data_IF_484227741451
#
_entry.id   IF_484227741451
#
_cell.length_a   1.000
_cell.length_b   1.000
_cell.length_c   1.000
_cell.angle_alpha   90.00
_cell.angle_beta   90.00
_cell.angle_gamma   90.00
#
_symmetry.space_group_name_H-M   'P 1'
#
loop_
_entity.id
_entity.type
_entity.pdbx_description
1 polymer ?
#
# COMPACT_ATOMS: atom_id res chain seq x y z
N UNK A 1 13.24 15.61 38.39
CA UNK A 1 13.18 17.11 37.52
C UNK A 1 12.53 16.76 36.42
N UNK A 2 12.31 15.82 35.27
CA UNK A 2 11.06 16.02 34.41
C UNK A 2 9.70 15.85 35.16
N UNK A 3 9.33 15.36 35.70
CA UNK A 3 8.20 15.73 36.57
C UNK A 3 7.72 16.83 36.77
N UNK A 4 8.75 17.66 37.03
CA UNK A 4 8.13 19.03 37.61
C UNK A 4 8.08 20.03 36.20
N UNK A 5 8.58 19.77 35.16
CA UNK A 5 8.67 20.08 34.01
C UNK A 5 7.15 19.71 33.13
N UNK A 6 6.62 18.70 33.46
CA UNK A 6 5.32 18.32 33.03
C UNK A 6 4.58 18.74 33.26
N UNK A 7 4.57 18.79 35.21
CA UNK A 7 3.64 20.13 35.92
C UNK A 7 3.61 21.24 35.36
N UNK A 8 4.56 22.31 34.95
CA UNK A 8 5.03 23.56 34.48
C UNK A 8 4.13 23.39 33.37
N UNK A 9 4.63 22.36 32.04
CA UNK A 9 3.77 22.55 30.29
C UNK A 9 2.50 22.96 30.58
N UNK A 10 2.11 21.77 32.03
CA UNK A 10 0.58 21.59 31.76
C UNK A 10 -0.09 22.58 31.91
N UNK A 11 0.29 23.35 33.42
CA UNK A 11 0.03 24.64 33.76
C UNK A 11 -0.31 25.84 32.87
N UNK A 12 0.76 25.63 31.98
CA UNK A 12 1.08 26.96 31.21
C UNK A 12 -0.25 26.49 29.94
N UNK A 13 -0.59 25.37 29.87
CA UNK A 13 -1.52 24.76 28.62
C UNK A 13 -3.15 25.33 28.72
N UNK A 14 -3.08 25.19 30.37
CA UNK A 14 -4.37 26.35 31.08
C UNK A 14 -4.70 27.82 30.78
N UNK A 15 -3.22 27.94 31.32
CA UNK A 15 -2.84 29.87 31.85
C UNK A 15 -3.06 30.24 29.89
N UNK A 16 -2.51 29.32 29.10
CA UNK A 16 -2.64 30.46 27.61
C UNK A 16 -3.48 29.44 26.79
N UNK A 17 -5.00 28.93 27.30
CA UNK A 17 -5.72 28.23 26.88
C UNK A 17 -5.69 28.61 24.93
N UNK A 18 -5.98 29.43 24.05
CA UNK A 18 -6.30 29.53 22.92
C UNK A 18 -5.08 29.49 22.17
N UNK A 19 -3.51 29.78 22.72
CA UNK A 19 -2.15 29.54 21.73
C UNK A 19 -2.24 28.10 22.49
N UNK A 20 -2.15 27.29 23.17
CA UNK A 20 -2.05 26.51 22.97
C UNK A 20 -3.16 25.21 22.34
N UNK A 21 -4.28 25.67 22.02
CA UNK A 21 -5.03 25.25 21.62
C UNK A 21 -4.35 25.06 19.72
N UNK A 22 -4.30 26.11 19.65
CA UNK A 22 -4.01 26.54 18.18
C UNK A 22 -2.43 25.95 18.07
N UNK A 23 -1.95 25.68 18.65
CA UNK A 23 -0.47 24.99 18.41
C UNK A 23 -1.02 23.47 18.45
N UNK A 24 -1.50 22.76 19.34
CA UNK A 24 -2.36 21.26 19.59
C UNK A 24 -2.61 21.01 17.76
N UNK A 25 -3.49 21.82 17.51
CA UNK A 25 -4.74 21.62 16.90
C UNK A 25 -3.47 21.28 14.86
N UNK A 26 -2.74 22.74 14.98
CA UNK A 26 -1.93 23.05 14.01
C UNK A 26 -0.83 21.56 14.23
N UNK A 27 -0.01 21.47 14.92
CA UNK A 27 0.58 19.94 15.78
C UNK A 27 -0.19 18.93 14.94
N UNK A 28 -1.50 18.61 15.48
CA UNK A 28 -2.48 17.54 15.25
C UNK A 28 -2.38 17.09 13.66
N UNK A 29 -2.77 18.43 13.06
CA UNK A 29 -3.06 18.17 11.56
C UNK A 29 -1.49 18.11 10.51
N UNK A 30 -0.96 18.47 10.94
CA UNK A 30 0.67 18.50 10.86
C UNK A 30 0.90 16.72 10.78
N UNK A 31 0.86 16.30 12.06
CA UNK A 31 1.14 14.54 12.24
C UNK A 31 -0.16 13.97 11.60
N UNK A 32 -1.47 14.09 11.14
CA UNK A 32 -2.31 13.21 10.62
C UNK A 32 -1.75 13.39 9.13
N UNK A 33 -1.50 14.80 8.73
CA UNK A 33 -0.94 14.34 7.20
C UNK A 33 0.33 13.28 7.25
N UNK A 34 1.14 13.39 7.55
CA UNK A 34 2.11 12.41 7.66
C UNK A 34 1.79 11.29 7.65
N UNK A 35 0.89 10.98 8.75
CA UNK A 35 0.40 9.52 9.01
C UNK A 35 -0.33 9.03 7.96
N UNK A 36 -1.50 9.97 7.50
CA UNK A 36 -2.08 9.39 5.82
C UNK A 36 -0.81 9.18 5.02
N UNK A 37 0.11 9.45 4.54
CA UNK A 37 1.17 9.69 4.15
C UNK A 37 2.05 7.76 4.37
N UNK A 38 1.86 8.24 5.34
CA UNK A 38 2.82 7.07 6.00
C UNK A 38 2.10 5.26 5.71
N UNK A 39 0.61 5.49 5.68
CA UNK A 39 -0.10 4.66 5.68
C UNK A 39 -0.26 4.01 4.43
N UNK A 40 -0.37 5.01 3.54
CA UNK A 40 -0.81 4.83 2.21
C UNK A 40 0.65 4.34 1.42
N UNK A 41 2.04 4.90 2.00
CA UNK A 41 3.15 3.69 1.47
C UNK A 41 3.13 2.53 2.21
N UNK A 42 2.91 2.70 3.35
CA UNK A 42 3.14 1.07 3.95
C UNK A 42 1.78 -0.11 3.54
N UNK A 43 0.71 0.54 3.10
CA UNK A 43 -0.11 -0.38 2.24
C UNK A 43 0.28 -1.14 0.88
N UNK A 44 1.09 0.11 0.25
CA UNK A 44 1.86 0.03 -1.25
C UNK A 44 2.84 -1.33 -0.56
N UNK A 45 4.01 -1.11 0.41
CA UNK A 45 4.94 -1.59 0.27
C UNK A 45 5.04 -2.41 1.22
N UNK A 46 4.46 -2.69 2.19
CA UNK A 46 4.56 -3.97 3.24
C UNK A 46 3.74 -5.11 2.90
N UNK A 47 4.39 -5.84 3.70
CA UNK A 47 3.81 -7.91 3.28
C UNK A 47 2.47 -7.46 4.07
N UNK A 48 0.77 -7.42 3.39
CA UNK A 48 -0.57 -7.60 3.79
C UNK A 48 -1.57 -8.68 3.25
N UNK A 49 -1.58 -9.82 4.40
CA UNK A 49 -2.73 -10.59 4.02
C UNK A 49 -3.26 -10.28 2.73
N UNK A 50 -3.69 -11.02 1.75
CA UNK A 50 -2.96 -12.33 2.23
C UNK A 50 -1.34 -12.36 0.98
N UNK A 51 -1.41 -11.57 0.88
CA UNK A 51 0.01 -11.11 -0.04
C UNK A 51 1.35 -10.99 1.05
N UNK A 52 1.84 -12.08 2.07
CA UNK A 52 2.66 -12.00 2.74
C UNK A 52 4.46 -12.00 2.36
N UNK A 53 4.30 -12.45 0.82
CA UNK A 53 5.51 -13.09 0.78
C UNK A 53 6.58 -11.83 -0.71
N UNK A 54 5.59 -10.79 -0.47
CA UNK A 54 6.38 -9.28 -1.22
C UNK A 54 8.03 -9.05 -1.49
N UNK A 55 8.62 -9.47 -0.53
CA UNK A 55 9.92 -9.24 -0.30
C UNK A 55 10.87 -10.63 -1.18
N UNK A 56 10.08 -11.45 -1.83
CA UNK A 56 10.61 -12.77 -2.76
C UNK A 56 9.83 -12.71 -3.89
N UNK A 57 9.29 -11.95 -4.19
CA UNK A 57 8.25 -12.07 -5.14
C UNK A 57 8.99 -11.35 -6.54
N UNK A 58 8.79 -11.67 -7.80
CA UNK A 58 9.18 -11.24 -9.22
C UNK A 58 7.59 -11.09 -10.12
N UNK A 59 7.16 -9.65 -10.40
CA UNK A 59 5.45 -9.42 -10.87
C UNK A 59 6.34 -8.98 -12.42
N UNK A 60 5.50 -9.83 -13.30
CA UNK A 60 4.80 -9.16 -14.78
C UNK A 60 3.35 -9.31 -15.01
N UNK A 61 3.52 -8.26 -15.62
CA UNK A 61 1.82 -8.22 -15.87
C UNK A 61 1.98 -7.66 -17.39
N UNK A 62 2.99 -6.94 -17.53
CA UNK A 62 2.90 -6.55 -19.57
C UNK A 62 4.04 -6.86 -20.00
N UNK A 63 3.96 -7.18 -21.87
CA UNK A 63 4.78 -7.28 -22.16
C UNK A 63 4.41 -6.08 -23.15
N UNK A 64 5.19 -5.91 -24.63
CA UNK A 64 5.67 -4.92 -26.27
C UNK A 64 5.85 -6.09 -27.21
N UNK A 65 4.51 -6.27 -27.97
CA UNK A 65 5.21 -6.82 -29.63
C UNK A 65 5.24 -5.75 -30.27
N UNK A 66 5.87 -5.93 -31.01
CA UNK A 66 6.22 -4.60 -32.13
C UNK A 66 6.07 -5.62 -33.72
N UNK A 67 5.13 -5.05 -33.90
CA UNK A 67 5.16 -5.97 -36.01
C UNK A 67 6.64 -5.38 -36.80
N UNK A 68 7.16 -6.54 -37.68
CA UNK A 68 7.98 -6.10 -38.17
C UNK A 68 7.98 -5.05 -39.50
N UNK A 69 7.36 -5.35 -39.85
CA UNK A 69 6.07 -4.10 -41.44
C UNK A 69 6.40 -2.62 -40.39
N UNK A 70 6.90 -2.43 -39.30
CA UNK A 70 6.61 -0.82 -38.63
C UNK A 70 4.93 -0.77 -38.27
N UNK A 71 4.30 -1.33 -38.94
CA UNK A 71 3.04 -0.70 -38.57
C UNK A 71 1.70 -0.80 -37.17
N UNK A 72 2.36 -1.55 -36.40
CA UNK A 72 2.12 -1.28 -34.97
C UNK A 72 2.79 -2.05 -33.56
N UNK A 73 2.44 -1.40 -32.96
CA UNK A 73 3.15 -1.81 -31.54
C UNK A 73 1.75 -1.75 -30.60
N UNK A 74 1.80 -3.38 -30.14
CA UNK A 74 1.20 -3.52 -29.42
C UNK A 74 1.39 -3.62 -27.73
N UNK A 75 0.92 -3.16 -26.65
CA UNK A 75 1.15 -3.27 -25.51
C UNK A 75 0.10 -3.74 -24.56
N UNK A 76 0.43 -4.87 -24.11
CA UNK A 76 -0.58 -6.04 -23.69
C UNK A 76 -0.20 -7.11 -22.31
N UNK A 77 -1.01 -7.68 -21.51
CA UNK A 77 -1.08 -8.81 -20.55
C UNK A 77 -0.39 -10.15 -21.50
N UNK A 78 0.25 -11.20 -20.84
CA UNK A 78 0.69 -12.16 -21.26
C UNK A 78 -0.03 -12.87 -21.58
N UNK A 79 0.74 -14.10 -22.63
CA UNK A 79 0.38 -15.50 -22.48
C UNK A 79 0.46 -16.64 -21.78
N UNK A 80 -0.33 -17.22 -21.40
CA UNK A 80 0.07 -18.41 -20.46
C UNK A 80 0.80 -19.57 -21.05
N UNK A 81 1.14 -19.61 -21.76
CA UNK A 81 2.26 -20.25 -23.19
C UNK A 81 3.46 -20.14 -23.10
N UNK A 82 3.45 -18.21 -23.34
CA UNK A 82 5.22 -17.84 -22.64
C UNK A 82 5.23 -17.63 -21.35
N UNK A 83 4.41 -17.43 -20.43
CA UNK A 83 4.75 -17.85 -19.00
C UNK A 83 5.23 -18.54 -18.60
N UNK A 84 4.86 -20.22 -19.29
CA UNK A 84 5.09 -21.16 -18.61
C UNK A 84 6.40 -21.55 -19.35
N UNK A 85 6.43 -21.38 -20.52
CA UNK A 85 8.11 -21.90 -21.33
C UNK A 85 8.74 -20.43 -20.73
N UNK A 86 8.83 -19.59 -20.17
CA UNK A 86 9.86 -18.60 -19.80
C UNK A 86 10.05 -19.01 -18.38
N UNK A 87 9.14 -19.90 -17.44
CA UNK A 87 9.29 -19.87 -16.13
C UNK A 87 9.71 -21.52 -15.75
N UNK A 88 9.26 -22.60 -16.81
CA UNK A 88 9.84 -24.04 -16.48
C UNK A 88 11.12 -24.71 -15.92
N UNK A 89 11.16 -24.97 -14.82
CA UNK A 89 12.09 -25.90 -14.61
C UNK A 89 13.52 -25.01 -13.86
N UNK A 90 13.42 -23.59 -13.91
CA UNK A 90 13.98 -22.69 -12.63
C UNK A 90 13.79 -23.23 -11.28
N UNK A 91 14.91 -24.07 -10.89
CA UNK A 91 14.98 -24.52 -9.82
C UNK A 91 14.72 -23.66 -8.78
N UNK A 92 15.56 -22.19 -9.04
CA UNK A 92 15.41 -21.32 -7.74
C UNK A 92 13.68 -20.42 -7.79
N UNK A 93 12.42 -20.85 -8.38
CA UNK A 93 11.77 -20.27 -8.34
C UNK A 93 10.38 -21.68 -7.35
N UNK A 94 9.92 -21.25 -6.59
CA UNK A 94 9.12 -21.94 -5.66
C UNK A 94 7.72 -22.60 -6.26
N UNK A 95 6.56 -21.15 -6.73
CA UNK A 95 5.62 -21.38 -7.69
C UNK A 95 5.37 -19.82 -8.20
N UNK A 96 4.57 -20.34 -9.47
CA UNK A 96 3.99 -19.18 -10.19
C UNK A 96 2.75 -18.54 -10.29
N UNK A 97 2.25 -17.96 -9.92
CA UNK A 97 0.79 -17.48 -9.88
C UNK A 97 0.83 -17.20 -11.57
N UNK A 98 -0.47 -17.29 -12.06
CA UNK A 98 -0.56 -16.95 -13.54
C UNK A 98 -1.92 -16.72 -13.04
N UNK A 99 -2.57 -15.53 -13.21
CA UNK A 99 -4.22 -15.09 -13.05
C UNK A 99 -4.10 -14.07 -13.98
N UNK A 100 -5.39 -13.89 -14.30
CA UNK A 100 -6.15 -12.82 -15.69
C UNK A 100 -5.94 -11.59 -15.10
N UNK A 101 -5.24 -11.10 -15.59
CA UNK A 101 -4.69 -9.39 -15.31
C UNK A 101 -5.94 -8.33 -15.37
N UNK A 102 -6.91 -8.42 -15.99
CA UNK A 102 -7.83 -7.71 -16.05
C UNK A 102 -8.72 -8.20 -15.23
N UNK A 103 -9.94 -7.44 -14.23
CA UNK A 103 -10.82 -7.79 -13.08
C UNK A 103 -11.71 -7.85 -13.91
N UNK A 104 -13.02 -8.80 -13.70
CA UNK A 104 -14.32 -9.04 -14.56
C UNK A 104 -15.21 -8.48 -13.44
N UNK A 105 -15.80 -8.08 -13.37
CA UNK A 105 -17.07 -7.89 -12.54
C UNK A 105 -17.98 -8.46 -13.39
N UNK A 106 -18.98 -9.26 -12.67
CA UNK A 106 -19.83 -10.52 -13.26
C UNK A 106 -20.74 -10.91 -11.93
N UNK A 107 -22.06 -11.45 -12.26
CA UNK A 107 -23.04 -12.04 -11.56
C UNK A 107 -23.24 -13.20 -11.38
N UNK A 108 -22.98 -13.70 -10.18
CA UNK A 108 -23.45 -15.10 -9.40
C UNK A 108 -24.24 -15.05 -9.02
N UNK A 109 -25.11 -15.86 -9.14
CA UNK A 109 -26.72 -16.92 -8.36
C UNK A 109 -26.39 -18.06 -8.01
N UNK A 110 -27.23 -18.08 -7.07
CA UNK A 110 -27.20 -19.50 -6.10
C UNK A 110 -28.06 -20.30 -6.78
N UNK A 111 -27.57 -21.62 -7.14
CA UNK A 111 -28.62 -22.84 -7.66
C UNK A 111 -29.90 -22.71 -7.38
N UNK A 112 -30.37 -22.29 -6.14
CA UNK A 112 -32.00 -22.58 -5.73
C UNK A 112 -32.18 -21.20 -5.60
N UNK A 113 -32.06 -20.07 -6.10
CA UNK A 113 -32.21 -18.72 -6.24
C UNK A 113 -32.40 -17.81 -7.57
N UNK A 114 -33.54 -17.31 -8.01
CA UNK A 114 -33.14 -16.13 -9.02
C UNK A 114 -32.32 -14.78 -8.57
N UNK A 115 -31.67 -14.82 -7.31
CA UNK A 115 -31.19 -13.54 -7.27
C UNK A 115 -30.03 -13.61 -7.76
N UNK A 116 -29.25 -12.49 -8.46
CA UNK A 116 -27.73 -12.38 -8.84
C UNK A 116 -27.44 -11.23 -8.00
N UNK A 117 -26.10 -11.58 -7.74
CA UNK A 117 -25.32 -10.58 -6.96
C UNK A 117 -24.00 -10.26 -7.78
N UNK A 118 -23.78 -8.89 -8.05
CA UNK A 118 -22.27 -8.37 -8.73
C UNK A 118 -21.02 -9.11 -7.60
N UNK A 119 -20.02 -9.58 -8.42
CA UNK A 119 -18.94 -10.08 -7.85
C UNK A 119 -17.45 -9.43 -8.45
N UNK A 120 -16.87 -9.33 -7.87
CA UNK A 120 -15.19 -9.93 -8.68
C UNK A 120 -15.08 -10.66 -8.87
N UNK A 121 -14.63 -11.20 -9.88
CA UNK A 121 -14.03 -12.86 -10.24
C UNK A 121 -12.85 -12.70 -10.45
N UNK A 122 -11.50 -13.55 -9.75
CA UNK A 122 -10.73 -13.52 -10.31
C UNK A 122 -9.78 -15.22 -10.95
N UNK A 123 -9.74 -15.53 -12.29
CA UNK A 123 -9.31 -16.81 -12.70
C UNK A 123 -7.60 -17.08 -12.91
N UNK A 124 -7.09 -18.34 -12.03
CA UNK A 124 -6.36 -18.24 -11.48
C UNK A 124 -5.94 -19.73 -11.69
N UNK A 125 -4.30 -19.77 -11.65
CA UNK A 125 -4.04 -21.22 -11.15
C UNK A 125 -3.68 -21.90 -10.31
N UNK A 126 -3.60 -22.57 -10.00
CA UNK A 126 -3.59 -24.17 -9.17
C UNK A 126 -2.08 -23.16 -8.42
N UNK A 127 -0.89 -22.62 -8.42
CA UNK A 127 0.34 -22.44 -7.96
C UNK A 127 -0.06 -20.86 -7.20
N UNK A 128 -1.18 -20.58 -7.76
CA UNK A 128 -1.67 -18.75 -6.92
C UNK A 128 -1.68 -19.18 -5.33
N UNK A 129 -2.13 -20.52 -5.02
CA UNK A 129 -2.65 -20.48 -3.78
C UNK A 129 -1.49 -20.64 -2.86
N UNK A 130 0.04 -21.11 -3.39
CA UNK A 130 1.23 -21.20 -2.94
C UNK A 130 1.51 -19.57 -2.30
N UNK A 131 1.21 -18.88 -3.44
CA UNK A 131 2.17 -17.61 -3.81
C UNK A 131 1.69 -16.59 -2.99
N UNK A 132 0.57 -16.75 -3.06
CA UNK A 132 -0.45 -16.42 -2.03
C UNK A 132 -0.78 -16.70 -0.46
N UNK A 133 -0.67 -16.44 0.79
CA UNK A 133 -0.88 -16.95 1.74
C UNK A 133 -2.26 -16.72 2.15
N UNK A 134 -3.59 -17.47 1.37
CA UNK A 134 -4.80 -16.98 1.68
C UNK A 134 -5.35 -18.20 3.20
N UNK A 135 -6.19 -17.77 4.30
CA UNK A 135 -6.33 -18.71 5.11
C UNK A 135 -7.97 -19.00 4.62
N UNK A 136 -7.92 -20.51 4.81
CA UNK A 136 -9.29 -21.02 3.97
C UNK A 136 -9.86 -21.63 5.78
N UNK A 137 -11.50 -20.87 5.59
CA UNK A 137 -11.91 -20.89 6.33
C UNK A 137 -12.83 -22.31 6.59
N UNK A 138 -13.13 -23.00 5.58
CA UNK A 138 -13.87 -24.23 4.97
C UNK A 138 -12.88 -24.50 3.92
N UNK A 139 -13.01 -25.79 3.70
CA UNK A 139 -12.52 -26.65 2.25
C UNK A 139 -11.51 -26.71 2.49
N UNK A 140 -10.57 -26.55 1.37
CA UNK A 140 -9.41 -26.02 0.64
C UNK A 140 -9.69 -25.93 -0.62
N UNK A 141 -8.60 -25.26 -1.48
CA UNK A 141 -8.01 -24.88 -2.57
C UNK A 141 -7.85 -25.97 -3.43
N UNK A 142 -8.14 -25.90 -5.23
CA UNK A 142 -7.94 -26.49 -5.80
C UNK A 142 -6.92 -26.71 -6.29
N UNK A 143 -6.70 -28.07 -6.48
CA UNK A 143 -5.05 -28.56 -7.16
C UNK A 143 -5.04 -28.60 -8.23
N UNK A 144 -3.77 -29.36 -8.83
CA UNK A 144 -3.02 -28.96 -10.06
C UNK A 144 -4.27 -29.86 -11.01
N UNK A 145 -4.71 -31.24 -10.50
CA UNK A 145 -5.50 -31.82 -11.02
C UNK A 145 -6.48 -31.42 -11.64
N UNK A 146 -7.29 -30.44 -10.53
CA UNK A 146 -8.70 -29.89 -11.00
C UNK A 146 -8.65 -28.73 -11.78
N UNK A 147 -7.24 -27.93 -11.88
CA UNK A 147 -7.01 -26.95 -12.89
C UNK A 147 -6.49 -27.80 -14.15
N UNK A 148 -6.20 -28.69 -14.22
CA UNK A 148 -5.41 -29.19 -15.47
C UNK A 148 -6.78 -29.76 -16.69
N UNK A 149 -7.32 -30.40 -15.65
CA UNK A 149 -8.75 -30.84 -16.30
C UNK A 149 -9.79 -30.14 -16.10
N UNK A 150 -9.66 -28.78 -16.05
CA UNK A 150 -10.90 -27.48 -16.50
C UNK A 150 -12.09 -28.30 -15.23
N UNK A 151 -11.65 -28.45 -14.02
CA UNK A 151 -12.41 -28.77 -13.44
C UNK A 151 -13.47 -26.97 -12.91
N UNK A 152 -15.13 -27.05 -13.41
CA UNK A 152 -15.49 -25.54 -12.88
C UNK A 152 -15.78 -25.74 -11.41
N UNK A 153 -14.97 -25.47 -10.88
CA UNK A 153 -14.60 -25.51 -9.15
C UNK A 153 -14.60 -23.95 -8.96
N UNK A 154 -15.14 -23.80 -7.52
CA UNK A 154 -15.01 -22.62 -6.83
C UNK A 154 -14.36 -22.27 -5.71
N UNK A 155 -13.15 -21.01 -5.50
CA UNK A 155 -12.97 -21.00 -4.22
C UNK A 155 -14.05 -19.57 -4.03
N UNK A 156 -14.41 -19.55 -2.51
CA UNK A 156 -14.95 -18.14 -2.52
C UNK A 156 -14.32 -16.96 -1.60
N UNK A 157 -14.94 -16.08 -1.14
CA UNK A 157 -14.61 -14.99 0.15
C UNK A 157 -15.95 -15.64 1.37
N UNK A 158 -15.57 -14.97 2.47
CA UNK A 158 -16.84 -15.60 3.38
C UNK A 158 -17.50 -14.56 3.56
N UNK A 159 -17.32 -13.56 2.82
CA UNK A 159 -18.22 -12.23 2.52
C UNK A 159 -19.51 -12.80 1.52
N UNK A 160 -18.65 -13.18 0.13
CA UNK A 160 -19.83 -14.03 -0.23
C UNK A 160 -20.13 -14.98 -0.15
N UNK A 161 -20.04 -16.06 0.65
CA UNK A 161 -20.62 -17.21 1.38
C UNK A 161 -21.80 -17.05 2.28
N UNK A 162 -21.00 -15.75 2.60
CA UNK A 162 -22.52 -14.98 4.17
C UNK A 162 -23.48 -14.48 2.96
N UNK A 163 -23.13 -14.01 1.85
CA UNK A 163 -24.38 -13.33 1.54
C UNK A 163 -25.33 -14.25 0.44
N UNK A 164 -24.73 -15.42 0.05
CA UNK A 164 -25.29 -16.23 -0.51
C UNK A 164 -25.91 -17.47 -0.57
N UNK A 165 -25.58 -18.47 1.08
CA UNK A 165 -25.39 -19.22 1.45
C UNK A 165 -26.17 -19.34 3.26
N UNK A 166 -26.12 -17.65 3.48
CA UNK A 166 -25.86 -17.58 5.09
C UNK A 166 -25.19 -18.25 6.13
N UNK A 167 -26.20 -19.13 6.94
CA UNK A 167 -25.37 -19.69 7.29
C UNK A 167 -24.94 -21.05 7.43
N UNK A 168 -25.64 -21.35 6.71
CA UNK A 168 -25.03 -22.69 5.76
C UNK A 168 -24.25 -22.83 5.29
N UNK A 169 -22.97 -24.18 5.41
CA UNK A 169 -21.58 -24.14 4.46
C UNK A 169 -21.97 -24.55 3.28
N UNK A 170 -21.13 -23.46 2.51
CA UNK A 170 -20.67 -23.43 1.78
C UNK A 170 -19.99 -24.07 0.50
N UNK A 171 -19.27 -25.34 1.16
CA UNK A 171 -18.56 -25.97 0.58
C UNK A 171 -19.39 -27.12 0.20
N UNK A 172 -19.43 -27.38 -0.96
CA UNK A 172 -20.28 -28.78 -1.97
C UNK A 172 -21.36 -28.02 -2.48
N UNK A 173 -21.69 -26.92 -2.35
CA UNK A 173 -23.14 -26.27 -2.74
C UNK A 173 -22.41 -25.55 -4.28
N UNK A 174 -23.43 -25.58 -4.95
CA UNK A 174 -23.02 -24.65 -6.34
C UNK A 174 -23.82 -23.55 -6.71
N UNK A 175 -22.70 -22.58 -7.72
CA UNK A 175 -23.11 -21.16 -7.93
C UNK A 175 -23.06 -21.17 -8.97
N UNK A 176 -23.85 -20.51 -9.93
CA UNK A 176 -23.65 -20.03 -11.35
C UNK A 176 -23.01 -19.14 -11.39
N UNK A 177 -22.09 -18.96 -12.88
CA UNK A 177 -21.27 -18.04 -12.75
C UNK A 177 -20.99 -17.63 -14.60
N UNK A 178 -21.68 -16.96 -15.23
CA UNK A 178 -21.57 -16.58 -16.89
C UNK A 178 -22.51 -18.07 -17.39
N UNK A 179 -24.00 -18.76 -16.50
CA UNK A 179 -24.62 -19.76 -16.82
C UNK A 179 -24.14 -20.83 -16.86
N UNK A 180 -22.72 -20.86 -16.30
CA UNK A 180 -22.09 -22.42 -15.91
C UNK A 180 -21.98 -22.13 -14.49
N UNK A 181 -22.09 -23.42 -13.97
CA UNK A 181 -22.25 -23.73 -12.83
C UNK A 181 -20.60 -24.43 -11.82
N UNK A 182 -20.34 -24.11 -11.29
CA UNK A 182 -19.22 -23.89 -10.42
C UNK A 182 -19.70 -24.87 -9.00
N UNK A 183 -18.50 -26.15 -8.40
CA UNK A 183 -18.82 -26.13 -7.15
C UNK A 183 -18.04 -25.56 -6.63
N UNK A 184 -18.39 -25.07 -5.05
CA UNK A 184 -18.01 -24.40 -4.45
C UNK A 184 -16.98 -25.83 -3.07
N UNK A 185 -15.49 -25.37 -3.61
CA UNK A 185 -14.90 -25.96 -2.97
C UNK A 185 -14.05 -25.56 -1.57
N UNK A 186 -13.69 -24.57 -1.45
CA UNK A 186 -13.18 -23.58 -0.12
C UNK A 186 -13.86 -22.24 -0.05
N UNK A 187 -13.52 -21.83 1.34
CA UNK A 187 -13.87 -20.73 1.75
C UNK A 187 -13.22 -19.94 1.76
N UNK A 188 -12.14 -18.87 1.85
CA UNK A 188 -11.07 -18.07 2.15
C UNK A 188 -11.61 -16.60 3.22
N UNK A 189 -11.09 -16.19 3.97
CA UNK A 189 -10.86 -15.19 4.40
C UNK A 189 -11.04 -13.90 3.33
N UNK A 190 -11.22 -12.60 3.75
CA UNK A 190 -11.99 -11.82 2.27
C UNK A 190 -10.27 -10.70 2.57
N UNK A 191 -9.97 -10.73 1.34
CA UNK A 191 -8.78 -10.31 0.57
C UNK A 191 -8.93 -8.72 0.90
N UNK A 192 -8.14 -7.42 1.60
CA UNK A 192 -8.47 -6.37 1.44
C UNK A 192 -8.55 -5.70 -0.02
N UNK A 193 -9.23 -4.71 -0.52
CA UNK A 193 -9.32 -4.25 -1.86
C UNK A 193 -8.06 -3.75 -2.09
N UNK A 194 -6.86 -3.06 -0.85
CA UNK A 194 -5.90 -2.53 -1.26
C UNK A 194 -4.92 -4.10 -2.13
N UNK A 195 -5.31 -4.96 -2.10
CA UNK A 195 -4.24 -6.07 -2.51
C UNK A 195 -5.15 -6.62 -3.75
N UNK A 196 -4.72 -5.60 -5.24
CA UNK A 196 -5.45 -5.55 -6.12
C UNK A 196 -5.32 -6.91 -7.08
N UNK A 197 -4.02 -7.32 -6.33
CA UNK A 197 -3.62 -8.99 -7.59
C UNK A 197 -4.15 -9.75 -6.64
N UNK A 198 -4.68 -9.89 -5.37
CA UNK A 198 -5.38 -10.81 -4.35
C UNK A 198 -7.02 -10.51 -4.41
N UNK A 199 -7.45 -9.39 -4.57
CA UNK A 199 -8.59 -9.13 -3.76
C UNK A 199 -9.70 -9.52 -5.42
N UNK A 200 -10.99 -10.62 -4.72
CA UNK A 200 -12.07 -11.15 -5.91
C UNK A 200 -13.01 -11.92 -4.94
N UNK A 201 -14.02 -11.77 -5.01
CA UNK A 201 -15.07 -12.21 -4.45
C UNK A 201 -14.88 -13.62 -4.74
N UNK A 202 -14.83 -14.37 -6.06
CA UNK A 202 -14.54 -15.91 -6.07
C UNK A 202 -13.47 -15.98 -7.22
N UNK A 203 -12.77 -17.21 -6.94
CA UNK A 203 -11.73 -17.44 -7.42
C UNK A 203 -12.02 -18.73 -8.36
N UNK A 204 -11.48 -18.64 -9.88
CA UNK A 204 -12.07 -19.91 -10.38
C UNK A 204 -10.48 -20.32 -11.20
N UNK A 205 -10.17 -21.63 -11.66
CA UNK A 205 -9.27 -21.90 -12.72
C UNK A 205 -9.64 -20.97 -13.97
N UNK A 206 -8.68 -20.43 -14.62
CA UNK A 206 -9.21 -20.00 -16.03
C UNK A 206 -8.98 -21.18 -17.31
N UNK A 207 -8.24 -22.21 -16.64
CA UNK A 207 -8.63 -23.34 -17.71
C UNK A 207 -10.28 -24.12 -17.88
N UNK A 208 -11.42 -23.85 -17.29
CA UNK A 208 -12.27 -23.76 -17.36
C UNK A 208 -13.40 -23.05 -18.39
N UNK A 209 -11.94 -22.17 -18.94
CA UNK A 209 -12.60 -21.54 -20.03
C UNK A 209 -12.06 -22.35 -21.27
N UNK A 210 -12.51 -22.62 -22.70
CA UNK A 210 -12.28 -23.26 -23.54
C UNK A 210 -10.89 -22.91 -24.50
N UNK A 211 -11.37 -21.41 -24.54
CA UNK A 211 -10.16 -20.56 -25.02
C UNK A 211 -9.11 -19.81 -24.38
N UNK A 212 -8.92 -20.45 -23.07
CA UNK A 212 -7.68 -20.06 -21.96
C UNK A 212 -6.80 -20.11 -22.91
N UNK A 213 -6.03 -21.16 -23.57
CA UNK A 213 -4.76 -20.98 -24.14
C UNK A 213 -4.58 -20.47 -25.73
N UNK A 214 -5.69 -19.84 -26.06
CA UNK A 214 -5.42 -19.26 -27.32
C UNK A 214 -4.89 -17.96 -27.41
N UNK A 215 -3.96 -17.84 -28.09
CA UNK A 215 -2.66 -16.95 -28.30
C UNK A 215 -2.94 -16.03 -29.06
N UNK A 216 -3.03 -15.13 -28.48
CA UNK A 216 -2.95 -13.71 -29.36
C UNK A 216 -1.83 -13.56 -30.92
N UNK A 217 -1.95 -14.28 -32.01
CA UNK A 217 -0.75 -14.10 -32.98
C UNK A 217 0.00 -14.38 -32.58
N UNK A 218 0.78 -15.76 -31.71
CA UNK A 218 1.66 -15.53 -31.62
C UNK A 218 2.54 -14.99 -30.87
N UNK A 219 2.22 -13.51 -30.81
CA UNK A 219 3.10 -12.54 -30.39
C UNK A 219 3.38 -12.47 -28.58
N UNK A 220 3.00 -13.83 -27.66
CA UNK A 220 3.54 -13.82 -26.87
C UNK A 220 2.53 -12.86 -25.49
N UNK A 221 1.59 -11.95 -26.60
CA UNK A 221 0.62 -11.49 -25.59
C UNK A 221 -0.43 -12.22 -25.49
N UNK A 222 -1.02 -11.56 -24.69
CA UNK A 222 -2.86 -12.91 -23.85
C UNK A 222 -3.19 -11.80 -22.59
N UNK A 223 -3.97 -12.42 -21.79
CA UNK A 223 -5.01 -11.58 -20.91
C UNK A 223 -3.85 -12.39 -19.64
N UNK A 224 -3.02 -12.84 -19.25
CA UNK A 224 -2.32 -13.02 -18.00
C UNK A 224 -1.52 -12.15 -17.36
N UNK A 225 -1.54 -11.61 -16.32
CA UNK A 225 0.08 -11.49 -15.51
C UNK A 225 0.13 -12.91 -14.91
N UNK A 226 1.35 -12.68 -13.95
CA UNK A 226 2.51 -13.59 -13.58
C UNK A 226 2.91 -13.00 -12.17
N UNK A 227 3.10 -13.26 -10.61
CA UNK A 227 4.28 -13.62 -9.24
C UNK A 227 4.71 -14.73 -9.58
N UNK A 228 6.04 -14.96 -9.50
CA UNK A 228 7.09 -15.76 -9.23
C UNK A 228 7.44 -15.43 -8.12
N UNK A 229 7.36 -16.56 -7.06
CA UNK A 229 7.96 -16.67 -5.93
C UNK A 229 9.12 -17.07 -6.10
N UNK A 230 10.18 -16.98 -5.54
CA UNK A 230 11.49 -17.27 -5.67
C UNK A 230 11.78 -17.70 -4.03
N UNK A 231 12.45 -18.87 -4.32
CA UNK A 231 12.28 -19.76 -2.78
C UNK A 231 13.59 -19.02 -1.77
N UNK A 232 13.13 -19.11 -0.38
CA UNK A 232 14.46 -18.55 0.61
C UNK A 232 15.73 -18.85 0.34
N UNK A 233 16.65 -17.92 0.14
CA UNK A 233 17.70 -17.69 0.07
C UNK A 233 18.78 -17.96 -1.16
N UNK A 234 17.66 -18.09 -2.08
CA UNK A 234 17.41 -17.98 -3.51
C UNK A 234 17.66 -16.39 -4.24
N UNK A 235 18.64 -16.02 -4.83
CA UNK A 235 18.45 -14.72 -5.61
C UNK A 235 17.73 -14.12 -7.09
N UNK A 236 17.10 -13.14 -6.56
CA UNK A 236 15.95 -12.59 -7.55
C UNK A 236 16.74 -12.47 -8.76
N UNK A 237 17.81 -11.86 -8.84
CA UNK A 237 18.31 -11.14 -9.86
C UNK A 237 18.93 -12.50 -10.70
N UNK A 238 19.01 -13.41 -10.12
CA UNK A 238 19.59 -14.92 -11.09
C UNK A 238 18.42 -15.33 -11.47
N UNK A 239 17.15 -15.22 -11.04
CA UNK A 239 16.11 -15.17 -11.97
C UNK A 239 15.63 -14.68 -12.76
N UNK A 240 15.78 -13.44 -12.83
CA UNK A 240 15.45 -12.18 -13.78
C UNK A 240 16.32 -12.52 -14.72
N UNK A 241 17.82 -12.79 -14.86
CA UNK A 241 18.41 -13.07 -15.65
C UNK A 241 18.13 -14.51 -16.42
N UNK A 242 18.01 -15.44 -15.50
CA UNK A 242 17.40 -16.75 -16.55
C UNK A 242 16.19 -16.31 -17.11
N UNK A 243 15.16 -15.45 -16.85
CA UNK A 243 14.08 -15.16 -17.71
C UNK A 243 14.48 -14.28 -18.58
N UNK A 244 15.56 -13.59 -18.86
CA UNK A 244 15.92 -12.12 -19.74
C UNK A 244 16.52 -13.51 -20.68
N UNK A 245 17.15 -14.47 -20.45
CA UNK A 245 18.22 -15.12 -21.33
C UNK A 245 16.27 -16.11 -22.12
N UNK A 246 15.77 -16.43 -21.67
CA UNK A 246 14.26 -17.08 -22.25
C UNK A 246 13.64 -16.24 -23.34
N UNK A 247 13.17 -15.02 -22.68
CA UNK A 247 12.73 -13.92 -23.37
C UNK A 247 13.23 -13.79 -24.55
N UNK A 248 14.65 -13.55 -24.73
CA UNK A 248 15.20 -13.14 -25.61
C UNK A 248 15.58 -14.88 -26.44
N UNK A 249 15.70 -15.59 -26.29
CA UNK A 249 15.51 -16.81 -27.19
C UNK A 249 13.72 -16.79 -27.68
N UNK A 250 12.80 -16.74 -27.27
CA UNK A 250 11.59 -16.49 -27.67
C UNK A 250 11.40 -15.06 -29.02
N UNK A 251 12.14 -14.03 -28.38
CA UNK A 251 12.04 -13.04 -29.14
C UNK A 251 12.88 -13.04 -30.50
N UNK A 252 14.23 -14.09 -30.56
CA UNK A 252 14.51 -14.50 -31.76
C UNK A 252 13.64 -15.61 -32.13
N UNK A 253 13.26 -16.39 -32.07
CA UNK A 253 12.20 -17.28 -32.81
C UNK A 253 10.89 -16.61 -33.48
N UNK A 254 10.41 -15.41 -32.59
CA UNK A 254 9.52 -14.59 -33.64
C UNK A 254 9.77 -13.71 -35.16
N UNK A 255 11.25 -13.84 -35.23
CA UNK A 255 11.85 -13.32 -36.44
C UNK A 255 11.69 -13.51 -37.47
N UNK A 256 11.19 -13.29 -38.60
CA UNK A 256 11.72 -11.74 -39.02
C UNK A 256 9.87 -11.19 -38.77
N UNK A 257 9.04 -12.26 -38.38
CA UNK A 257 7.67 -11.25 -38.34
C UNK A 257 7.32 -10.41 -37.21
N UNK A 258 7.90 -9.97 -36.21
CA UNK A 258 7.91 -9.01 -35.52
C UNK A 258 9.21 -9.78 -33.76
N UNK A 259 8.87 -8.56 -32.75
CA UNK A 259 9.60 -8.52 -31.66
C UNK A 259 8.76 -8.13 -30.87
N UNK A 260 9.46 -9.14 -29.51
CA UNK A 260 9.19 -9.08 -27.97
C UNK A 260 9.74 -8.10 -27.45
N UNK A 261 9.56 -7.59 -26.15
CA UNK A 261 10.30 -6.57 -25.52
C UNK A 261 9.68 -6.78 -24.04
N UNK A 262 10.01 -7.45 -23.00
CA UNK A 262 9.39 -7.31 -21.68
C UNK A 262 9.66 -6.27 -21.09
N UNK A 263 10.17 -5.33 -21.38
CA UNK A 263 10.39 -3.60 -20.67
C UNK A 263 11.55 -3.82 -19.27
N UNK A 264 12.38 -5.54 -19.16
CA UNK A 264 13.13 -5.20 -18.36
C UNK A 264 12.32 -6.38 -16.95
N UNK A 265 10.94 -7.05 -17.27
CA UNK A 265 10.02 -7.88 -16.21
C UNK A 265 11.38 -8.69 -16.25
N UNK A 266 10.49 -9.51 -15.50
CA UNK A 266 9.73 -9.53 -14.29
C UNK A 266 10.65 -8.53 -13.57
N UNK A 267 9.47 -7.95 -12.70
CA UNK A 267 10.05 -6.89 -11.62
C UNK A 267 10.36 -7.12 -10.05
N UNK A 268 10.85 -7.03 -8.99
CA UNK A 268 10.70 -7.07 -7.82
C UNK A 268 9.56 -6.50 -7.45
N UNK A 269 8.53 -7.00 -6.48
CA UNK A 269 7.80 -6.42 -6.03
C UNK A 269 7.57 -5.31 -5.87
N UNK A 270 8.71 -4.31 -4.97
CA UNK A 270 8.84 -2.62 -4.76
C UNK A 270 8.74 -2.00 -6.38
N UNK A 271 9.79 -2.27 -7.20
CA UNK A 271 9.81 -1.94 -8.39
C UNK A 271 8.32 -1.97 -9.31
N UNK A 272 7.56 -3.07 -9.37
CA UNK A 272 6.98 -3.04 -10.30
C UNK A 272 5.97 -2.14 -9.73
N UNK A 273 5.33 -1.50 -8.70
CA UNK A 273 4.27 -0.23 -8.32
C UNK A 273 4.81 1.07 -8.65
N UNK A 274 6.29 0.98 -9.18
CA UNK A 274 6.45 2.61 -9.91
C UNK A 274 6.54 1.84 -11.64
N UNK A 275 5.77 1.04 -12.21
CA UNK A 275 5.34 0.49 -13.35
C UNK A 275 3.89 1.23 -13.80
N UNK A 276 3.87 2.57 -14.13
CA UNK A 276 2.38 3.03 -14.40
C UNK A 276 2.12 2.68 -15.89
N UNK A 277 2.84 2.49 -16.82
CA UNK A 277 2.22 2.44 -18.00
C UNK A 277 2.86 0.87 -18.55
N UNK A 278 2.04 0.41 -19.04
CA UNK A 278 2.39 -1.07 -20.32
C UNK A 278 3.12 -1.22 -21.00
N UNK A 279 3.46 -0.10 -21.46
CA UNK A 279 4.50 -0.20 -22.57
C UNK A 279 5.59 0.79 -21.98
N UNK A 280 6.29 0.64 -20.99
CA UNK A 280 7.34 1.79 -20.52
C UNK A 280 7.81 0.67 -19.39
N UNK A 281 9.44 0.57 -19.16
CA UNK A 281 10.13 0.59 -18.27
C UNK A 281 10.01 1.47 -16.66
N UNK A 282 9.98 0.41 -15.76
CA UNK A 282 9.56 1.39 -14.40
C UNK A 282 10.74 2.33 -14.29
N UNK A 283 10.62 3.59 -13.62
CA UNK A 283 11.03 4.70 -13.43
C UNK A 283 10.91 4.85 -12.09
N UNK A 284 12.12 4.40 -11.64
CA UNK A 284 12.26 3.71 -10.18
C UNK A 284 12.68 5.17 -9.57
N UNK A 285 13.78 5.78 -9.74
CA UNK A 285 14.85 7.06 -9.70
C UNK A 285 13.80 8.55 -9.27
N UNK A 286 13.33 8.79 -10.46
CA UNK A 286 12.40 9.88 -11.37
C UNK A 286 11.05 9.93 -10.12
N UNK A 287 10.62 8.90 -9.71
CA UNK A 287 8.68 8.60 -8.82
C UNK A 287 9.67 8.96 -6.94
N UNK A 288 10.82 7.92 -7.00
CA UNK A 288 11.54 7.99 -5.69
C UNK A 288 11.53 10.08 -5.42
N UNK A 289 12.26 10.39 -6.57
CA UNK A 289 12.50 11.80 -6.45
C UNK A 289 10.97 12.83 -6.14
N UNK A 290 10.16 12.65 -6.83
CA UNK A 290 8.45 12.88 -7.31
C UNK A 290 8.11 12.82 -5.52
N UNK A 291 7.82 11.70 -5.35
CA UNK A 291 7.55 11.64 -3.60
C UNK A 291 8.01 12.00 -2.44
N UNK A 292 9.71 12.08 -2.54
CA UNK A 292 10.56 12.45 -1.41
C UNK A 292 10.10 14.25 -1.53
N UNK A 293 10.01 14.92 -2.78
CA UNK A 293 9.57 15.97 -2.80
C UNK A 293 8.19 16.59 -2.20
N UNK A 294 7.29 15.84 -2.64
CA UNK A 294 6.12 15.99 -2.16
C UNK A 294 6.21 15.67 -0.54
N UNK A 295 6.54 14.51 0.23
CA UNK A 295 6.50 14.63 1.49
C UNK A 295 7.61 15.36 2.05
N UNK A 296 8.68 16.16 1.42
CA UNK A 296 9.13 17.34 1.91
C UNK A 296 8.27 18.36 1.92
N UNK A 297 7.73 18.47 0.93
CA UNK A 297 7.22 19.68 1.12
C UNK A 297 5.69 19.66 1.90
N UNK A 298 4.83 19.05 2.21
CA UNK A 298 3.79 18.57 3.27
C UNK A 298 4.53 18.38 4.86
N UNK A 299 6.00 18.24 4.84
CA UNK A 299 6.55 18.62 6.00
C UNK A 299 7.29 19.90 6.22
N UNK A 300 7.45 20.62 5.40
CA UNK A 300 7.59 21.94 5.26
C UNK A 300 6.79 22.91 5.99
N UNK A 301 5.44 22.75 5.35
CA UNK A 301 4.02 23.69 5.72
C UNK A 301 4.19 23.93 7.55
N UNK A 302 4.13 22.64 7.77
CA UNK A 302 3.71 22.71 9.53
C UNK A 302 5.11 23.09 10.07
N UNK A 303 6.41 22.81 9.33
CA UNK A 303 7.12 23.17 10.24
C UNK A 303 7.57 24.92 10.34
N UNK A 304 7.14 25.47 9.27
CA UNK A 304 7.23 26.99 8.73
C UNK A 304 6.30 27.70 10.11
N UNK A 305 5.08 27.03 9.95
CA UNK A 305 3.98 27.03 10.88
C UNK A 305 4.46 27.09 12.04
N UNK A 306 4.55 26.15 12.53
CA UNK A 306 4.85 25.95 14.13
C UNK A 306 6.21 27.10 14.38
N UNK A 307 7.17 26.92 13.86
CA UNK A 307 8.56 27.60 14.04
C UNK A 307 7.50 29.43 14.45
N UNK A 308 6.80 29.98 13.54
CA UNK A 308 6.63 31.18 14.11
C UNK A 308 5.54 31.16 15.41
N UNK A 309 4.77 29.99 15.37
CA UNK A 309 3.98 30.00 17.12
C UNK A 309 5.33 29.87 17.54
N UNK A 310 6.09 28.88 17.72
CA UNK A 310 6.96 28.52 18.61
C UNK A 310 8.00 29.99 18.85
N UNK A 311 8.14 31.08 17.68
CA UNK A 311 9.19 32.34 18.54
C UNK A 311 7.77 33.13 19.06
N UNK A 312 6.56 33.31 18.37
CA UNK A 312 5.64 34.05 19.54
C UNK A 312 5.88 33.69 20.50
N UNK A 313 5.15 32.61 21.17
CA UNK A 313 5.16 31.89 22.33
C UNK A 313 6.69 32.78 23.32
N UNK A 314 8.03 32.06 22.85
CA UNK A 314 9.18 32.92 23.16
C UNK A 314 9.39 33.91 23.74
N UNK A 315 8.82 34.88 22.89
CA UNK A 315 8.96 36.18 22.68
C UNK A 315 8.40 37.05 23.95
N UNK A 316 6.98 36.38 24.02
CA UNK A 316 6.38 36.49 25.55
C UNK A 316 7.05 36.10 26.89
N UNK A 317 7.69 35.23 26.97
CA UNK A 317 8.22 34.81 27.80
C UNK A 317 9.63 34.76 27.74
N UNK A 318 10.02 35.75 27.31
CA UNK A 318 11.56 36.25 27.36
C UNK A 318 11.89 37.23 28.37
N UNK A 319 11.13 37.96 29.19
CA UNK A 319 11.17 38.62 30.81
C UNK A 319 11.14 37.82 31.65
N UNK A 320 10.31 36.60 31.51
CA UNK A 320 10.73 35.33 32.25
C UNK A 320 11.87 34.42 32.54
N UNK A 321 12.13 34.30 31.24
CA UNK A 321 13.54 33.61 31.02
C UNK A 321 14.75 34.31 31.50
N UNK A 322 14.31 35.88 31.23
CA UNK A 322 15.50 36.82 31.88
C UNK A 322 15.83 36.82 33.34
N UNK A 323 14.33 36.89 33.60
CA UNK A 323 14.74 36.61 35.37
C UNK A 323 15.39 35.43 35.97
N UNK A 324 14.59 34.02 35.43
CA UNK A 324 15.56 32.69 36.08
C UNK A 324 16.80 32.98 35.85
N UNK A 325 17.36 33.47 34.69
CA UNK A 325 19.06 33.42 34.41
C UNK A 325 19.44 34.62 34.84
N UNK A 326 18.73 35.74 35.62
CA UNK A 326 19.21 36.59 36.49
C UNK A 326 19.91 36.03 38.28
N UNK A 327 18.83 34.73 38.13
CA UNK A 327 18.95 33.79 39.04
C UNK A 327 19.80 32.66 39.24
N UNK A 328 20.90 33.06 38.22
CA UNK A 328 21.62 31.65 38.04
C UNK A 328 21.05 30.21 37.13
N UNK A 329 20.26 30.46 36.62
CA UNK A 329 19.53 29.05 36.23
C UNK A 329 20.45 28.68 34.95
N UNK A 330 20.83 27.75 34.41
CA UNK A 330 22.09 26.96 33.26
C UNK A 330 20.78 27.33 32.41
N UNK A 331 21.52 27.05 31.47
CA UNK A 331 21.35 26.77 29.90
C UNK A 331 20.65 25.83 29.82
N UNK A 332 21.36 24.98 30.30
CA UNK A 332 20.16 23.55 30.00
C UNK A 332 19.29 22.94 30.84
N UNK A 333 19.01 23.90 31.85
CA UNK A 333 17.56 23.85 32.41
C UNK A 333 16.45 24.25 31.31
N UNK A 334 17.27 26.06 31.59
CA UNK A 334 15.52 26.27 30.33
C UNK A 334 15.46 25.72 29.25
N UNK A 335 16.59 24.65 28.31
CA UNK A 335 16.51 24.02 27.15
C UNK A 335 15.38 22.58 27.60
N UNK A 336 15.95 22.08 28.38
CA UNK A 336 15.27 20.92 28.98
C UNK A 336 13.75 21.34 29.17
N UNK A 337 13.66 22.36 29.84
CA UNK A 337 12.21 22.59 30.28
C UNK A 337 11.14 22.74 28.96
N UNK A 338 11.74 23.58 27.60
CA UNK A 338 11.60 23.92 26.73
C UNK A 338 11.11 22.59 25.92
N UNK A 339 12.45 22.07 25.96
CA UNK A 339 11.82 20.02 25.19
C UNK A 339 10.76 19.49 25.56
N UNK A 340 10.69 19.64 26.80
CA UNK A 340 9.57 18.84 27.33
C UNK A 340 7.82 19.35 27.05
N UNK A 341 8.32 20.76 27.25
CA UNK A 341 7.23 21.44 26.61
C UNK A 341 6.53 21.13 25.24
N UNK A 342 7.64 21.22 24.26
CA UNK A 342 7.09 20.79 22.85
C UNK A 342 6.63 19.15 22.70
N UNK A 343 7.50 18.33 23.98
CA UNK A 343 7.07 17.05 23.90
C UNK A 343 5.86 16.69 24.02
N UNK A 344 4.98 17.87 25.23
CA UNK A 344 3.74 17.00 25.74
C UNK A 344 2.55 18.17 24.36
N UNK A 345 3.23 19.08 24.00
CA UNK A 345 2.43 19.34 22.56
C UNK A 345 2.09 18.82 21.76
N UNK A 346 3.27 18.02 21.30
CA UNK A 346 3.53 16.75 19.69
C UNK A 346 3.08 15.60 20.83
N UNK A 347 2.60 15.09 21.88
CA UNK A 347 2.11 13.90 22.07
C UNK A 347 0.24 14.38 22.11
N UNK A 348 -0.12 15.50 22.82
CA UNK A 348 -1.30 15.90 22.65
C UNK A 348 -1.67 16.13 21.64
N UNK A 349 -1.10 16.67 20.52
CA UNK A 349 -1.12 16.84 19.02
C UNK A 349 -1.12 15.61 17.90
N UNK A 350 -0.45 14.53 18.59
CA UNK A 350 -0.25 13.20 18.16
C UNK A 350 -1.82 12.79 18.44
N UNK A 351 -2.11 12.89 19.40
CA UNK A 351 -3.39 12.09 19.80
C UNK A 351 -4.75 12.88 18.75
N UNK A 352 -4.58 13.67 18.45
CA UNK A 352 -5.19 14.13 17.76
C UNK A 352 -5.54 13.69 16.65
N UNK A 353 -4.03 14.00 15.79
CA UNK A 353 -3.35 13.29 14.36
C UNK A 353 -4.07 12.36 14.66
N UNK A 354 -3.88 11.27 15.21
CA UNK A 354 -4.39 9.83 15.41
C UNK A 354 -5.85 9.80 14.45
N UNK A 355 -6.83 10.51 15.43
CA UNK A 355 -8.29 10.67 15.71
C UNK A 355 -8.59 11.06 14.11
N UNK A 356 -7.67 12.09 13.70
CA UNK A 356 -8.19 13.14 12.42
C UNK A 356 -7.70 12.12 10.93
N UNK A 357 -6.51 11.36 11.24
CA UNK A 357 -5.81 10.53 10.30
C UNK A 357 -6.77 9.40 9.96
N UNK A 358 -7.09 8.77 11.02
CA UNK A 358 -8.14 7.68 10.66
C UNK A 358 -9.47 8.25 9.65
N UNK A 359 -10.19 9.48 10.29
CA UNK A 359 -10.96 9.76 9.19
C UNK A 359 -10.76 10.59 7.94
N UNK A 360 -9.30 11.19 8.24
CA UNK A 360 -9.46 11.25 6.18
C UNK A 360 -8.74 9.93 6.15
N UNK A 361 -8.11 9.23 6.17
CA UNK A 361 -7.83 7.78 5.65
C UNK A 361 -9.23 7.36 5.08
N UNK A 362 -10.09 7.34 5.79
CA UNK A 362 -11.59 6.74 5.48
C UNK A 362 -12.07 7.89 4.49
N UNK A 363 -12.46 9.12 4.70
CA UNK A 363 -12.57 9.77 3.49
C UNK A 363 -12.10 9.95 2.01
N UNK A 364 -10.75 9.45 2.36
CA UNK A 364 -9.57 9.62 0.65
C UNK A 364 -9.55 8.55 0.48
N UNK A 365 -10.19 7.26 0.72
CA UNK A 365 -9.54 5.88 0.49
C UNK A 365 -10.36 5.26 -1.25
N UNK A 366 -11.26 5.90 -1.11
CA UNK A 366 -11.75 5.79 -2.40
C UNK A 366 -10.75 6.63 -3.80
N UNK A 367 -10.11 7.92 -3.28
CA UNK A 367 -9.55 8.22 -4.03
C UNK A 367 -7.99 7.94 -4.33
N UNK A 368 -7.28 7.54 -2.65
CA UNK A 368 -5.74 7.33 -2.83
C UNK A 368 -5.46 5.67 -3.12
N UNK A 369 -6.44 4.71 -3.01
CA UNK A 369 -6.04 3.31 -3.51
C UNK A 369 -6.89 3.24 -4.79
N UNK A 370 -8.25 3.44 -5.29
CA UNK A 370 -7.87 3.32 -6.75
C UNK A 370 -7.69 3.91 -7.75
N UNK A 371 -6.43 3.34 -8.74
CA UNK A 371 -6.07 4.10 -9.74
C UNK A 371 -6.87 4.44 -10.60
N UNK A 372 -7.79 3.78 -11.03
CA UNK A 372 -8.34 3.60 -11.87
C UNK A 372 -10.06 4.18 -11.57
N UNK A 373 -11.13 4.67 -12.85
CA UNK A 373 -12.28 4.95 -12.08
C UNK A 373 -13.44 3.62 -12.73
N UNK A 374 -12.48 3.19 -13.27
CA UNK A 374 -13.12 1.92 -13.96
C UNK A 374 -13.50 0.61 -13.12
N UNK A 375 -12.47 0.67 -12.26
CA UNK A 375 -12.47 -1.11 -11.40
C UNK A 375 -13.18 -1.35 -10.39
N UNK A 376 -14.18 -0.43 -9.69
CA UNK A 376 -14.84 -0.93 -8.80
C UNK A 376 -16.12 0.21 -8.25
N UNK A 377 -17.09 -0.29 -8.45
CA UNK A 377 -18.16 0.55 -8.20
C UNK A 377 -18.26 1.41 -6.70
N UNK A 378 -18.41 2.79 -6.98
CA UNK A 378 -18.74 3.69 -5.96
C UNK A 378 -19.07 3.51 -4.85
N UNK A 379 -20.16 2.20 -5.09
CA UNK A 379 -21.02 1.66 -3.91
C UNK A 379 -20.50 0.44 -3.29
N UNK A 380 -19.43 0.15 -3.40
CA UNK A 380 -18.79 -0.89 -2.64
C UNK A 380 -17.63 -0.56 -1.73
N UNK A 381 -17.05 0.33 -2.82
CA UNK A 381 -15.71 1.46 -2.16
C UNK A 381 -16.29 1.41 -0.54
N UNK A 382 -17.56 2.45 -0.68
CA UNK A 382 -18.56 2.71 0.43
C UNK A 382 -18.88 2.03 1.69
N UNK A 383 -19.05 0.80 1.18
CA UNK A 383 -19.26 -0.69 1.62
C UNK A 383 -18.32 -0.66 2.69
N UNK A 384 -16.97 -0.97 2.06
CA UNK A 384 -15.63 -1.45 2.60
C UNK A 384 -15.42 -0.94 3.52
N UNK A 385 -15.29 -1.61 4.97
CA UNK A 385 -14.56 -0.66 6.27
C UNK A 385 -13.46 -1.11 6.08
N UNK A 386 -12.31 -0.45 5.60
CA UNK A 386 -10.76 -0.89 6.00
C UNK A 386 -10.37 -1.85 7.52
N UNK A 387 -10.09 -2.89 7.44
CA UNK A 387 -9.64 -3.63 8.80
C UNK A 387 -8.84 -2.65 9.68
N UNK A 388 -9.47 -2.32 10.85
CA UNK A 388 -8.42 -1.33 11.95
C UNK A 388 -7.31 -1.69 11.84
N UNK A 389 -7.39 -2.84 12.22
CA UNK A 389 -5.79 -3.65 12.64
C UNK A 389 -4.52 -3.18 11.27
N UNK A 390 -5.13 -2.66 9.88
CA UNK A 390 -3.85 -2.51 9.05
C UNK A 390 -3.66 -1.10 9.15
N UNK A 391 -4.77 -0.23 9.42
CA UNK A 391 -4.82 1.48 9.72
C UNK A 391 -3.94 1.78 10.97
N UNK A 392 -4.25 0.56 11.96
CA UNK A 392 -3.54 1.39 12.68
C UNK A 392 -2.18 0.58 13.44
N UNK A 393 -0.88 0.30 12.26
CA UNK A 393 -0.07 -0.04 12.64
C UNK A 393 0.50 0.94 13.73
N UNK A 394 0.94 0.36 14.86
CA UNK A 394 1.55 0.94 16.17
C UNK A 394 2.80 1.36 15.51
N UNK A 395 3.78 0.46 14.80
CA UNK A 395 4.97 1.01 14.51
C UNK A 395 4.72 2.65 13.61
N UNK A 396 3.92 2.65 12.57
CA UNK A 396 3.82 3.56 11.49
C UNK A 396 3.10 4.90 12.39
N UNK A 397 2.91 4.58 13.42
CA UNK A 397 2.46 6.03 14.10
C UNK A 397 3.15 6.19 15.17
N UNK A 398 4.06 5.06 15.38
CA UNK A 398 5.57 5.48 16.61
C UNK A 398 6.76 6.55 15.42
N UNK A 399 6.53 5.93 14.20
CA UNK A 399 7.34 6.76 13.44
C UNK A 399 7.11 7.80 13.00
N UNK A 400 5.86 8.01 12.12
CA UNK A 400 5.25 9.44 12.35
C UNK A 400 5.07 10.24 13.37
N UNK A 401 5.22 10.13 14.72
CA UNK A 401 5.06 10.85 15.53
C UNK A 401 6.73 11.18 16.07
N UNK A 402 7.52 10.36 15.82
CA UNK A 402 8.78 10.61 16.11
C UNK A 402 9.46 11.66 15.09
N UNK A 403 9.16 11.30 13.40
CA UNK A 403 9.32 12.58 12.96
C UNK A 403 8.99 13.57 12.99
N UNK A 404 7.51 13.79 13.34
CA UNK A 404 7.00 15.08 13.75
C UNK A 404 7.35 16.09 15.09
N UNK A 405 8.37 14.48 16.22
CA UNK A 405 8.39 15.67 16.98
C UNK A 405 9.97 15.85 16.89
N UNK A 406 10.86 15.57 15.71
CA UNK A 406 12.35 15.81 15.27
C UNK A 406 11.79 16.87 14.71
N UNK A 407 10.89 16.97 13.80
CA UNK A 407 10.59 18.52 13.08
C UNK A 407 10.37 19.18 14.32
N UNK A 408 9.45 19.70 14.83
CA UNK A 408 8.72 20.24 16.00
C UNK A 408 10.16 20.60 16.91
N UNK A 409 11.23 19.79 17.31
CA UNK A 409 12.20 20.30 18.40
C UNK A 409 13.23 21.03 17.33
N UNK A 410 13.45 21.05 16.53
CA UNK A 410 14.55 21.76 15.12
C UNK A 410 13.83 23.08 14.88
N UNK A 411 12.42 23.13 14.82
CA UNK A 411 11.69 24.77 14.50
C UNK A 411 11.80 25.68 15.36
N UNK A 412 11.46 24.92 16.98
CA UNK A 412 11.75 25.42 18.06
C UNK A 412 12.82 25.59 18.43
N UNK A 413 14.32 24.70 18.10
CA UNK A 413 15.46 25.18 18.32
C UNK A 413 15.96 26.23 17.92
N UNK A 414 15.62 27.13 16.54
CA UNK A 414 16.50 28.35 16.06
C UNK A 414 15.64 29.58 17.17
N UNK A 415 14.38 29.61 17.08
CA UNK A 415 13.82 30.24 18.25
C UNK A 415 14.84 30.45 19.79
N UNK A 416 14.52 29.16 20.02
CA UNK A 416 15.39 28.86 21.35
C UNK A 416 16.85 29.50 21.61
N UNK A 417 17.64 29.00 20.58
CA UNK A 417 18.70 29.31 20.47
C UNK A 417 19.34 30.60 20.44
N UNK A 418 18.53 31.52 19.45
CA UNK A 418 18.44 33.12 19.61
C UNK A 418 17.80 34.10 20.72
N UNK A 419 16.60 33.02 21.44
CA UNK A 419 16.50 33.80 22.80
C UNK A 419 17.90 33.33 23.76
N UNK A 420 18.67 32.34 23.66
CA UNK A 420 19.40 32.08 24.74
C UNK A 420 20.29 32.73 24.50
N UNK A 421 20.98 33.42 23.19
CA UNK A 421 22.05 34.87 23.17
C UNK A 421 21.53 35.89 23.27
N UNK A 422 20.28 36.24 23.48
CA UNK A 422 20.11 37.91 23.63
C UNK A 422 20.78 38.22 25.16
N UNK A 423 21.17 39.24 25.50
CA UNK A 423 21.99 40.34 26.83
C UNK A 423 20.64 40.29 27.52
N UNK A 424 20.83 39.72 28.78
CA UNK A 424 19.70 39.31 29.83
C UNK A 424 19.25 41.27 29.88
N UNK A 425 19.74 42.40 29.59
CA UNK A 425 19.45 43.78 29.59
C UNK A 425 18.19 43.63 28.88
N UNK A 426 18.26 43.45 27.73
CA UNK A 426 17.11 43.70 26.75
C UNK A 426 16.03 43.09 26.83
N UNK A 427 16.32 41.30 27.54
CA UNK A 427 15.34 40.71 27.98
C UNK A 427 14.15 40.94 28.84
N UNK A 428 14.90 41.86 29.96
CA UNK A 428 14.27 42.45 31.21
C UNK A 428 13.26 43.57 30.78
N UNK A 429 13.98 44.28 29.29
CA UNK A 429 13.58 45.94 28.93
C UNK A 429 12.28 45.44 27.80
N UNK A 430 11.67 44.20 27.43
CA UNK A 430 10.95 43.95 26.16
C UNK A 430 9.64 43.99 27.36
N UNK A 431 8.62 44.76 27.19
CA UNK A 431 7.19 45.23 27.58
C UNK A 431 6.50 44.63 26.56
#
# INVERSE_FOLDING_TARGET
>A
MIGLYMKQAWALIKQERLFSTVYIVGTGLAISLVMVLSIVLYVKFAPLYPDLNRGRELVWNYGVYKKADGDGISSYALSSALLERVYEGIEEVEAVAVYHSFDHEDFVQPADRPTQLPVAVQKINADYWRVYAFRFLEGKPFEEEAFQSGLPVAVITERLARKLFGANPAVGQEVSLHFKAYRVVGVVETASPFMGNCYADIYVPFTVDPDWNRAWNQSGLGPYASVALVKEGASMEAVKRKVAERIAQFDRELQPEGSFDALGAPDPFWVSIFRKYSNLSPEVGPELMRYGLIFMLLLLIPAVSLSGMADSRMNRRMAELGVRRAFGAPRTTLFGQILTENLLYTLLGGALGLLVSFGLVQLVRGWIFFSSPMDVTTAEVSAMVLPTGSLLNPWVFLIALAVCFVLNLLSAMIPALRASRRPIVESLNLK
#
